data_IF_029541048715
#
_entry.id   IF_029541048715
#
_cell.length_a   1.000
_cell.length_b   1.000
_cell.length_c   1.000
_cell.angle_alpha   90.00
_cell.angle_beta   90.00
_cell.angle_gamma   90.00
#
_symmetry.space_group_name_H-M   'P 1'
#
loop_
_entity.id
_entity.type
_entity.pdbx_description
1 polymer ?
#
# COMPACT_ATOMS: atom_id res chain seq x y z
N UNK A 1 -0.23 9.06 -16.54
CA UNK A 1 0.78 10.64 -15.76
C UNK A 1 0.14 11.34 -14.68
N UNK A 2 -1.07 11.38 -14.58
CA UNK A 2 -2.00 11.78 -13.31
C UNK A 2 -1.58 10.97 -12.62
N UNK A 3 -2.08 9.32 -12.76
CA UNK A 3 -2.07 8.68 -11.87
C UNK A 3 -0.67 8.32 -10.85
N UNK A 4 0.03 8.42 -11.99
CA UNK A 4 1.81 8.52 -11.12
C UNK A 4 2.10 9.45 -10.32
N UNK A 5 1.66 10.78 -11.08
CA UNK A 5 2.03 12.58 -10.08
C UNK A 5 1.43 12.04 -8.52
N UNK A 6 -0.33 11.43 -8.85
CA UNK A 6 -0.74 11.32 -7.20
C UNK A 6 0.07 10.38 -6.66
N UNK A 7 0.59 9.17 -7.30
CA UNK A 7 1.18 7.88 -6.25
C UNK A 7 2.29 8.67 -5.64
N UNK A 8 3.09 9.53 -6.46
CA UNK A 8 4.43 10.40 -6.36
C UNK A 8 4.42 11.09 -4.95
N UNK A 9 3.31 11.67 -5.39
CA UNK A 9 3.34 13.10 -4.75
C UNK A 9 2.69 12.33 -3.01
N UNK A 10 1.43 11.12 -3.01
CA UNK A 10 1.16 10.85 -2.00
C UNK A 10 2.08 10.00 -0.94
N UNK A 11 3.20 9.37 -1.77
CA UNK A 11 4.42 8.51 -1.46
C UNK A 11 5.32 9.80 -0.63
N UNK A 12 5.25 10.57 -0.95
CA UNK A 12 6.67 11.74 -0.73
C UNK A 12 5.97 12.55 0.58
N UNK A 13 4.92 12.92 0.38
CA UNK A 13 4.07 14.00 0.80
C UNK A 13 3.07 13.85 2.20
N UNK A 14 2.02 12.53 1.61
CA UNK A 14 1.07 12.79 2.57
C UNK A 14 1.25 11.80 4.42
N UNK A 15 2.74 11.28 4.11
CA UNK A 15 3.04 11.56 5.71
C UNK A 15 3.25 12.20 6.52
N UNK A 16 3.64 13.24 5.65
CA UNK A 16 4.29 14.37 6.19
C UNK A 16 3.28 15.87 6.98
N UNK A 17 2.51 15.67 5.70
CA UNK A 17 0.64 16.27 5.59
C UNK A 17 0.15 15.92 7.04
N UNK A 18 -0.25 14.80 7.10
CA UNK A 18 -1.24 14.24 8.09
C UNK A 18 -0.43 14.15 9.41
N UNK A 19 1.02 14.33 9.33
CA UNK A 19 1.82 14.54 10.68
C UNK A 19 1.51 15.20 11.79
N UNK A 20 1.82 16.92 9.95
CA UNK A 20 1.85 18.27 10.65
C UNK A 20 0.25 18.51 11.11
N UNK A 21 -0.69 18.04 10.52
CA UNK A 21 -2.08 18.22 10.66
C UNK A 21 -2.83 17.77 11.78
N UNK A 22 -2.10 16.12 12.05
CA UNK A 22 -2.21 15.74 13.53
C UNK A 22 -1.70 16.85 14.59
N UNK A 23 -0.45 17.23 14.38
CA UNK A 23 0.01 18.02 15.51
C UNK A 23 -0.38 19.56 15.44
N UNK A 24 -1.36 20.30 14.71
CA UNK A 24 -1.78 21.25 14.64
C UNK A 24 -3.13 21.30 15.29
N UNK A 25 -3.76 19.71 15.03
CA UNK A 25 -5.01 19.39 15.57
C UNK A 25 -4.95 19.46 16.91
N UNK A 26 -3.86 19.39 17.60
CA UNK A 26 -3.46 19.34 19.45
C UNK A 26 -3.92 21.08 19.71
N UNK A 27 -3.45 22.00 18.83
CA UNK A 27 -3.71 23.12 18.84
C UNK A 27 -4.85 23.81 19.07
N UNK A 28 -5.63 23.14 18.85
CA UNK A 28 -7.00 23.81 18.07
C UNK A 28 -7.94 23.05 18.96
N UNK A 29 -9.38 23.80 19.11
CA UNK A 29 -10.22 23.06 19.75
C UNK A 29 -10.70 21.39 19.51
N UNK A 30 -10.22 21.03 18.79
CA UNK A 30 -10.44 19.71 18.03
C UNK A 30 -9.24 18.68 18.81
N UNK A 31 -8.73 19.26 19.35
CA UNK A 31 -7.68 18.24 20.46
C UNK A 31 -8.30 16.98 20.63
N UNK A 32 -9.16 16.84 21.36
CA UNK A 32 -10.29 15.12 21.85
C UNK A 32 -9.87 14.15 20.52
N UNK A 33 -10.19 14.69 19.08
CA UNK A 33 -10.04 13.76 18.25
C UNK A 33 -8.53 13.66 17.79
N UNK A 34 -7.96 14.23 17.80
CA UNK A 34 -5.95 14.30 17.91
C UNK A 34 -6.13 12.95 19.21
N UNK A 35 -6.24 13.36 19.76
CA UNK A 35 -6.26 12.72 21.42
C UNK A 35 -5.95 11.29 21.08
N UNK A 36 -7.80 10.97 20.81
CA UNK A 36 -8.47 10.03 20.55
C UNK A 36 -7.56 8.69 19.31
N UNK A 37 -7.14 9.42 18.34
CA UNK A 37 -6.49 9.37 17.21
C UNK A 37 -5.05 8.67 17.23
N UNK A 38 -4.62 9.26 18.00
CA UNK A 38 -3.15 8.94 19.31
C UNK A 38 -3.18 7.61 20.03
N UNK A 39 -4.35 7.66 20.42
CA UNK A 39 -4.59 6.91 21.47
C UNK A 39 -5.06 4.95 20.55
N UNK A 40 -5.36 5.65 19.67
CA UNK A 40 -5.37 4.67 18.59
C UNK A 40 -4.29 4.09 17.63
N UNK A 41 -3.42 5.47 17.42
CA UNK A 41 -1.90 4.81 16.77
C UNK A 41 -1.16 4.34 17.53
N UNK A 42 -1.21 4.71 19.10
CA UNK A 42 -0.13 3.74 20.08
C UNK A 42 -1.12 1.94 20.11
N UNK A 43 -2.40 2.16 20.49
CA UNK A 43 -2.47 0.58 20.21
C UNK A 43 -2.04 -0.15 18.95
N UNK A 44 -1.85 0.60 17.68
CA UNK A 44 -1.80 0.04 16.38
C UNK A 44 -0.45 0.19 16.13
N UNK A 45 0.54 0.36 17.15
CA UNK A 45 2.13 0.47 16.50
C UNK A 45 3.16 -0.50 15.92
N UNK A 46 2.68 -1.89 15.91
CA UNK A 46 2.90 -2.88 15.67
C UNK A 46 2.22 -3.34 14.67
N UNK A 47 1.20 -3.06 14.08
CA UNK A 47 0.44 -3.27 13.02
C UNK A 47 0.85 -3.28 11.36
N UNK A 48 2.26 -2.48 11.44
CA UNK A 48 2.19 -2.44 10.12
C UNK A 48 3.78 -3.78 10.11
N UNK A 49 4.52 -4.39 11.03
CA UNK A 49 4.98 -5.29 11.25
C UNK A 49 4.42 -6.31 11.15
N UNK A 50 3.16 -6.67 11.31
CA UNK A 50 2.11 -7.55 10.90
C UNK A 50 1.21 -7.94 10.06
N UNK A 51 1.51 -7.42 9.13
CA UNK A 51 1.18 -7.65 7.63
C UNK A 51 0.24 -6.06 7.42
N UNK A 52 0.16 -5.31 7.99
CA UNK A 52 -1.21 -3.77 8.04
C UNK A 52 -1.93 -4.31 7.68
N UNK A 53 -2.65 -2.99 8.02
CA UNK A 53 -4.11 -3.07 7.24
C UNK A 53 -4.66 -3.10 5.50
N UNK A 54 -5.21 -4.05 4.99
CA UNK A 54 -5.43 -4.44 3.76
C UNK A 54 -6.69 -3.70 3.44
N UNK A 55 -6.92 -2.54 2.71
CA UNK A 55 -7.96 -2.23 2.48
C UNK A 55 -8.70 -2.30 1.22
N UNK A 56 -9.67 -3.68 0.99
CA UNK A 56 -10.07 -3.92 -0.21
C UNK A 56 -10.52 -2.42 -1.28
N UNK A 57 -10.90 -1.82 -0.82
CA UNK A 57 -11.74 -0.59 -1.60
C UNK A 57 -9.97 0.04 -1.78
N UNK A 58 -9.45 0.44 -1.81
CA UNK A 58 -8.40 0.96 -1.81
C UNK A 58 -7.99 0.29 -2.79
N UNK A 59 -7.58 -0.81 -2.91
CA UNK A 59 -6.72 -1.69 -4.11
C UNK A 59 -7.35 -1.90 -5.09
N UNK A 60 -8.69 -1.62 -4.81
CA UNK A 60 -9.85 -1.77 -6.45
C UNK A 60 -9.97 -0.20 -6.77
N UNK A 61 -9.42 1.12 -6.17
CA UNK A 61 -9.54 2.22 -7.42
C UNK A 61 -9.04 2.39 -8.14
N UNK A 62 -9.67 2.57 -9.08
CA UNK A 62 -9.62 3.00 -11.02
C UNK A 62 -8.09 3.70 -11.14
N UNK A 63 -7.72 4.65 -10.07
CA UNK A 63 -6.60 5.03 -10.66
C UNK A 63 -5.46 4.16 -11.03
N UNK A 64 -5.01 2.77 -10.11
CA UNK A 64 -4.03 1.84 -10.40
C UNK A 64 -4.26 1.24 -11.60
N UNK A 65 -5.21 1.13 -12.46
CA UNK A 65 -5.32 0.43 -13.85
C UNK A 65 -4.81 2.23 -14.55
N UNK A 66 -5.01 3.36 -14.39
CA UNK A 66 -4.10 4.41 -15.33
C UNK A 66 -2.90 4.40 -15.01
N UNK A 67 -2.43 3.86 -13.94
CA UNK A 67 -0.91 3.88 -13.38
C UNK A 67 -0.10 2.71 -14.11
N UNK A 68 -0.88 1.38 -13.67
CA UNK A 68 -0.88 0.18 -14.46
C UNK A 68 -0.24 0.34 -16.10
N UNK A 69 -1.62 1.08 -16.55
CA UNK A 69 -1.09 1.12 -17.94
C UNK A 69 -0.01 2.47 -18.81
N UNK A 70 0.48 3.44 -17.79
CA UNK A 70 1.46 4.24 -17.94
C UNK A 70 2.73 3.55 -18.10
N UNK A 71 2.89 2.24 -17.45
CA UNK A 71 3.96 1.75 -17.01
C UNK A 71 4.20 0.23 -18.01
N UNK A 72 3.12 0.13 -18.62
CA UNK A 72 2.96 -1.33 -19.24
C UNK A 72 2.73 -2.52 -17.97
N UNK A 73 2.53 -2.20 -17.21
CA UNK A 73 2.73 -3.38 -16.48
C UNK A 73 1.51 -4.79 -15.82
N UNK A 74 2.70 -5.72 -16.22
CA UNK A 74 1.93 -6.85 -16.59
C UNK A 74 2.29 -8.00 -15.20
N UNK A 75 1.30 -9.01 -14.70
CA UNK A 75 1.59 -10.10 -13.98
C UNK A 75 1.29 -11.24 -14.56
N UNK A 76 2.31 -11.63 -15.04
CA UNK A 76 2.60 -13.01 -15.93
C UNK A 76 2.42 -13.86 -14.96
N UNK A 77 1.62 -14.95 -14.77
CA UNK A 77 1.82 -15.99 -14.28
C UNK A 77 2.46 -17.53 -14.68
N UNK A 78 3.98 -17.86 -14.24
CA UNK A 78 4.12 -18.81 -15.02
C UNK A 78 3.91 -20.20 -14.32
N UNK A 79 3.57 -20.49 -13.03
CA UNK A 79 3.12 -21.84 -12.37
C UNK A 79 2.02 -21.46 -11.56
N UNK A 80 1.27 -22.52 -11.15
CA UNK A 80 -0.07 -22.40 -10.15
C UNK A 80 0.37 -22.30 -8.59
N UNK A 81 0.38 -21.80 -7.77
CA UNK A 81 0.65 -21.76 -6.19
C UNK A 81 -0.34 -22.00 -5.57
N UNK A 82 0.25 -23.45 -4.66
CA UNK A 82 -0.98 -24.20 -3.90
C UNK A 82 -1.20 -23.15 -2.32
N UNK A 83 -2.59 -22.35 -2.97
CA UNK A 83 -3.15 -21.77 -1.69
C UNK A 83 -2.92 -22.16 -0.10
N UNK A 84 -2.98 -23.09 0.26
CA UNK A 84 -2.25 -23.40 1.42
C UNK A 84 -1.13 -23.83 1.87
N UNK A 85 -0.43 -22.81 1.33
CA UNK A 85 1.35 -22.87 1.54
C UNK A 85 1.73 -21.49 1.52
N UNK A 86 2.54 -20.55 2.28
CA UNK A 86 3.23 -19.06 2.24
C UNK A 86 4.44 -19.76 1.18
N UNK A 87 4.06 -18.19 0.54
CA UNK A 87 5.33 -17.61 -0.23
C UNK A 87 6.19 -16.46 0.09
N UNK A 88 7.28 -16.58 0.13
CA UNK A 88 8.07 -15.20 -0.19
C UNK A 88 8.50 -14.95 -1.55
N UNK A 89 7.64 -14.11 -2.41
CA UNK A 89 8.42 -13.65 -3.77
C UNK A 89 9.16 -12.20 -3.44
N UNK A 90 10.32 -13.10 -4.20
CA UNK A 90 11.53 -11.58 -4.32
C UNK A 90 11.00 -10.64 -5.90
N UNK A 91 11.69 -9.26 -5.36
CA UNK A 91 11.00 -8.19 -6.85
C UNK A 91 12.29 -7.64 -6.64
N UNK A 92 12.91 -7.95 -8.25
CA UNK A 92 13.97 -6.95 -8.51
C UNK A 92 13.75 -6.58 -10.27
N UNK A 93 14.40 -5.15 -10.54
CA UNK A 93 15.28 -4.13 -10.24
C UNK A 93 14.24 -3.54 -9.16
N UNK A 94 14.81 -3.48 -7.69
CA UNK A 94 13.84 -2.19 -7.09
C UNK A 94 14.60 -1.04 -7.18
N UNK A 95 13.85 -0.37 -7.40
CA UNK A 95 13.44 1.18 -7.57
C UNK A 95 13.15 1.84 -6.30
N UNK A 96 13.33 2.78 -5.84
CA UNK A 96 13.08 4.09 -4.48
C UNK A 96 11.71 3.60 -4.46
N UNK A 97 10.68 3.92 -5.58
CA UNK A 97 9.08 3.78 -5.69
C UNK A 97 8.83 2.76 -5.80
N UNK A 98 9.11 0.95 -5.86
CA UNK A 98 8.68 -0.33 -6.10
C UNK A 98 7.86 -0.35 -7.12
N UNK A 99 7.42 0.50 -8.31
CA UNK A 99 5.85 0.50 -8.75
C UNK A 99 5.42 -0.29 -9.48
N UNK A 100 6.26 -1.21 -9.87
CA UNK A 100 6.18 -2.71 -10.18
C UNK A 100 5.34 -3.60 -9.20
N UNK A 101 6.12 -3.72 -8.03
CA UNK A 101 5.74 -4.08 -6.71
C UNK A 101 4.76 -3.74 -6.20
N UNK A 102 4.30 -2.79 -6.03
CA UNK A 102 3.19 -1.77 -5.37
C UNK A 102 2.30 -2.10 -6.51
N UNK A 103 1.78 -1.94 -7.61
CA UNK A 103 0.88 -2.16 -8.42
C UNK A 103 0.60 -3.78 -8.87
N UNK A 104 1.56 -4.88 -8.82
CA UNK A 104 1.10 -6.48 -8.44
C UNK A 104 0.80 -6.92 -7.32
N UNK A 105 1.13 -6.34 -6.17
CA UNK A 105 0.78 -7.18 -4.47
C UNK A 105 -0.11 -5.72 -4.34
N UNK A 106 0.38 -4.74 -4.62
CA UNK A 106 -0.39 -3.69 -3.23
C UNK A 106 -1.86 -2.98 -3.70
N UNK A 107 -2.10 -3.35 -4.92
CA UNK A 107 -3.50 -2.98 -5.79
C UNK A 107 -4.24 -4.50 -6.48
N UNK A 108 -4.99 -4.17 -6.52
CA UNK A 108 -6.04 -5.13 -7.86
C UNK A 108 -5.62 -5.00 -9.19
N UNK A 109 -4.84 -3.82 -9.51
CA UNK A 109 -4.94 -3.65 -10.86
C UNK A 109 -4.43 -4.55 -11.90
N UNK A 110 -3.74 -5.77 -11.71
CA UNK A 110 -3.01 -6.39 -12.60
C UNK A 110 -4.13 -7.71 -12.44
N UNK A 111 -4.76 -7.44 -11.17
CA UNK A 111 -6.19 -8.66 -11.12
C UNK A 111 -5.01 -9.76 -10.68
N UNK A 112 -4.21 -9.74 -9.33
CA UNK A 112 -3.46 -10.41 -8.79
C UNK A 112 -4.49 -11.77 -7.69
N UNK A 113 -5.84 -11.46 -6.95
CA UNK A 113 -6.64 -12.17 -6.45
C UNK A 113 -7.01 -13.21 -7.55
N UNK A 114 -7.71 -12.79 -9.27
CA UNK A 114 -8.37 -13.63 -9.80
C UNK A 114 -6.92 -14.67 -10.65
N UNK A 115 -5.26 -14.61 -10.44
CA UNK A 115 -4.42 -15.47 -11.24
C UNK A 115 -3.88 -15.90 -10.19
N UNK A 116 -3.86 -15.90 -8.69
CA UNK A 116 -3.65 -16.54 -7.68
C UNK A 116 -4.89 -16.39 -5.81
N UNK A 117 -6.12 -17.57 -6.78
CA UNK A 117 -7.11 -17.45 -5.83
C UNK A 117 -6.57 -17.92 -4.74
N UNK A 118 -7.31 -17.84 -3.13
CA UNK A 118 -7.03 -17.85 -2.08
C UNK A 118 -5.44 -17.44 -1.52
N UNK A 119 -5.00 -17.06 -2.41
CA UNK A 119 -2.83 -16.33 -1.98
C UNK A 119 -3.55 -14.77 -1.54
N UNK A 120 -3.06 -14.29 0.06
CA UNK A 120 -2.86 -13.11 -0.03
C UNK A 120 -1.56 -12.40 0.28
N UNK A 121 -1.44 -11.53 -1.08
CA UNK A 121 -0.21 -10.56 -1.11
C UNK A 121 -0.21 -9.44 -0.08
N UNK A 122 1.13 -9.58 0.93
CA UNK A 122 1.25 -8.49 1.57
C UNK A 122 2.88 -8.38 1.04
N UNK A 123 3.08 -6.71 1.09
CA UNK A 123 4.29 -6.21 0.07
C UNK A 123 4.58 -5.61 1.44
N UNK A 124 6.39 -5.97 1.69
CA UNK A 124 6.61 -6.10 2.68
C UNK A 124 8.11 -4.98 2.00
N UNK A 125 8.70 -3.79 2.63
CA UNK A 125 9.79 -3.40 2.27
C UNK A 125 10.91 -3.58 3.32
N UNK A 126 12.18 -3.07 2.91
CA UNK A 126 13.03 -3.07 4.09
C UNK A 126 13.07 -2.05 5.57
N UNK A 127 13.14 -3.15 6.31
CA UNK A 127 12.77 -2.61 7.44
C UNK A 127 14.05 -1.38 7.65
N UNK A 128 14.07 -0.21 7.98
CA UNK A 128 15.32 0.97 8.17
C UNK A 128 15.55 1.14 9.87
#
# INVERSE_FOLDING_TARGET
VISVLQWVLSFLAMGIICTLLLVYMFCTDCWLIAAVYTAWLIMDWNTPKQGGRRSSWVRNWTVWTYFRDYFPIRLIKTHDLLPSRNYILGYHPHGIFCFGAFCNFGTEATSFSKKFPGIKPSLATLAG
#
